data_IF_795522968166
#
_entry.id   IF_795522968166
#
_cell.length_a   1.000
_cell.length_b   1.000
_cell.length_c   1.000
_cell.angle_alpha   90.00
_cell.angle_beta   90.00
_cell.angle_gamma   90.00
#
_symmetry.space_group_name_H-M   'P 1'
#
loop_
_entity.id
_entity.type
_entity.pdbx_description
1 polymer ?
#
# COMPACT_ATOMS: atom_id res chain seq x y z
N UNK A 1 -13.19 -1.76 -42.70
CA UNK A 1 -13.39 -1.93 -44.11
C UNK A 1 -13.25 -2.03 -45.03
N UNK A 2 -12.99 -1.03 -45.23
CA UNK A 2 -11.69 -0.39 -46.70
C UNK A 2 -10.55 -1.34 -46.73
N UNK A 3 -9.60 -1.97 -45.86
CA UNK A 3 -8.95 -2.65 -46.43
C UNK A 3 -9.71 -3.94 -46.60
N UNK A 4 -10.60 -4.53 -45.83
CA UNK A 4 -11.68 -5.91 -46.27
C UNK A 4 -11.63 -6.18 -47.34
N UNK A 5 -12.32 -4.54 -48.15
CA UNK A 5 -12.57 -4.74 -49.48
C UNK A 5 -11.91 -4.39 -50.62
N UNK A 6 -10.57 -3.99 -49.66
CA UNK A 6 -9.59 -4.06 -50.97
C UNK A 6 -9.25 -5.86 -50.58
N UNK A 7 -8.97 -6.26 -50.14
CA UNK A 7 -8.36 -7.65 -50.20
C UNK A 7 -9.37 -8.23 -50.80
N UNK A 8 -10.76 -8.43 -50.81
CA UNK A 8 -11.51 -9.26 -51.13
C UNK A 8 -11.41 -10.72 -51.00
N UNK A 9 -11.03 -11.00 -49.87
CA UNK A 9 -10.86 -12.38 -49.82
C UNK A 9 -11.32 -12.38 -48.21
N UNK A 10 -11.89 -13.05 -47.58
CA UNK A 10 -12.79 -12.94 -46.32
C UNK A 10 -11.74 -14.45 -44.92
N UNK A 11 -11.16 -14.90 -45.79
CA UNK A 11 -10.37 -15.87 -45.37
C UNK A 11 -8.80 -15.03 -44.73
N UNK A 12 -8.53 -13.99 -45.66
CA UNK A 12 -6.94 -13.29 -45.39
C UNK A 12 -7.41 -12.03 -44.00
N UNK A 13 -8.33 -11.57 -44.38
CA UNK A 13 -9.17 -10.32 -43.40
C UNK A 13 -10.43 -10.33 -43.42
N UNK A 14 -11.07 -10.55 -42.46
CA UNK A 14 -12.64 -10.24 -41.94
C UNK A 14 -12.43 -8.93 -41.83
N UNK A 15 -14.20 -8.18 -42.39
CA UNK A 15 -14.21 -6.94 -41.60
C UNK A 15 -14.55 -7.04 -40.25
N UNK A 16 -15.04 -5.32 -40.10
CA UNK A 16 -15.61 -4.95 -38.98
C UNK A 16 -17.22 -6.14 -38.99
N UNK A 17 -18.32 -5.66 -39.94
CA UNK A 17 -19.51 -6.14 -39.92
C UNK A 17 -19.54 -7.94 -39.72
N UNK A 18 -18.59 -8.71 -40.36
CA UNK A 18 -18.29 -9.95 -40.39
C UNK A 18 -18.36 -10.10 -39.22
N UNK A 19 -16.71 -9.28 -38.74
CA UNK A 19 -16.73 -10.13 -37.04
C UNK A 19 -17.82 -9.70 -36.30
N UNK A 20 -18.59 -8.53 -36.23
CA UNK A 20 -19.68 -8.38 -35.95
C UNK A 20 -20.74 -9.27 -35.26
N UNK A 21 -20.98 -9.85 -37.07
CA UNK A 21 -22.14 -10.96 -37.21
C UNK A 21 -21.65 -12.21 -36.40
N UNK A 22 -20.29 -12.85 -36.95
CA UNK A 22 -19.78 -13.94 -35.88
C UNK A 22 -19.54 -13.78 -34.41
N UNK A 23 -19.38 -12.45 -33.86
CA UNK A 23 -19.73 -12.47 -32.25
C UNK A 23 -21.33 -12.55 -32.14
N UNK A 24 -22.13 -11.84 -32.66
CA UNK A 24 -23.50 -11.92 -32.61
C UNK A 24 -23.89 -13.70 -32.28
N UNK A 25 -23.76 -14.23 -33.50
CA UNK A 25 -23.92 -15.74 -33.51
C UNK A 25 -23.45 -16.44 -32.58
N UNK A 26 -22.03 -16.33 -32.00
CA UNK A 26 -21.38 -16.92 -30.92
C UNK A 26 -22.05 -16.38 -29.55
N UNK A 27 -22.31 -15.65 -29.38
CA UNK A 27 -22.80 -14.80 -28.20
C UNK A 27 -24.58 -15.31 -27.80
N UNK A 28 -25.38 -15.75 -28.77
CA UNK A 28 -26.35 -16.40 -28.85
C UNK A 28 -26.41 -18.33 -28.53
N UNK A 29 -25.24 -18.91 -28.10
CA UNK A 29 -24.78 -19.96 -27.75
C UNK A 29 -24.54 -20.14 -26.63
N UNK A 30 -25.09 -21.44 -25.99
CA UNK A 30 -24.69 -21.47 -24.53
C UNK A 30 -23.32 -21.49 -24.30
N UNK A 31 -22.62 -22.68 -25.12
CA UNK A 31 -21.55 -22.91 -24.88
C UNK A 31 -20.49 -21.86 -24.81
N UNK A 32 -20.77 -20.81 -25.64
CA UNK A 32 -20.01 -18.86 -25.27
C UNK A 32 -19.71 -18.92 -24.17
N UNK A 33 -21.05 -18.65 -23.38
CA UNK A 33 -20.81 -18.50 -21.86
C UNK A 33 -20.11 -19.34 -20.70
N UNK A 34 -20.64 -20.36 -21.03
CA UNK A 34 -19.56 -21.71 -20.77
C UNK A 34 -18.15 -21.54 -20.88
N UNK A 35 -17.44 -21.24 -22.56
CA UNK A 35 -16.00 -20.76 -22.98
C UNK A 35 -15.30 -19.44 -21.81
N UNK A 36 -16.61 -18.58 -22.17
CA UNK A 36 -16.08 -17.39 -20.99
C UNK A 36 -15.72 -17.19 -19.82
N UNK A 37 -16.58 -18.42 -19.08
CA UNK A 37 -16.42 -18.27 -17.52
C UNK A 37 -15.81 -19.44 -17.02
N UNK A 38 -15.07 -20.17 -18.13
CA UNK A 38 -13.72 -21.08 -17.38
C UNK A 38 -12.60 -20.25 -17.56
N UNK A 39 -12.59 -19.86 -18.78
CA UNK A 39 -11.14 -18.73 -19.15
C UNK A 39 -11.14 -17.71 -17.91
N UNK A 40 -12.41 -17.22 -17.76
CA UNK A 40 -12.48 -15.89 -16.66
C UNK A 40 -12.09 -16.73 -15.37
N UNK A 41 -12.34 -17.43 -14.54
CA UNK A 41 -12.18 -18.29 -13.19
C UNK A 41 -10.50 -19.01 -13.90
N UNK A 42 -9.64 -19.50 -14.45
CA UNK A 42 -8.69 -19.55 -14.69
C UNK A 42 -7.69 -18.74 -14.70
N UNK A 43 -7.85 -17.69 -15.07
CA UNK A 43 -6.75 -16.63 -15.47
C UNK A 43 -7.33 -15.90 -13.84
N UNK A 44 -8.27 -15.92 -13.42
CA UNK A 44 -8.76 -14.68 -12.28
C UNK A 44 -8.27 -15.55 -11.00
N UNK A 45 -8.22 -16.97 -10.82
CA UNK A 45 -7.47 -17.96 -10.02
C UNK A 45 -6.26 -17.21 -10.18
N UNK A 46 -5.35 -17.12 -11.00
CA UNK A 46 -4.10 -17.38 -11.05
C UNK A 46 -3.54 -15.54 -11.19
N UNK A 47 -4.45 -14.87 -10.94
CA UNK A 47 -4.23 -13.42 -10.88
C UNK A 47 -4.61 -13.30 -9.18
N UNK A 48 -5.44 -13.51 -9.04
CA UNK A 48 -5.75 -13.42 -7.24
C UNK A 48 -4.75 -13.99 -6.34
N UNK A 49 -4.25 -15.32 -6.73
CA UNK A 49 -2.79 -16.08 -6.42
C UNK A 49 -1.58 -15.26 -6.21
N UNK A 50 -1.69 -14.94 -7.97
CA UNK A 50 -0.50 -13.87 -7.65
C UNK A 50 -0.08 -13.17 -6.84
N UNK A 51 -1.40 -11.68 -6.76
CA UNK A 51 -1.55 -10.81 -6.07
C UNK A 51 -1.31 -11.37 -4.24
N UNK A 52 -2.40 -12.49 -4.14
CA UNK A 52 -1.90 -12.73 -2.48
C UNK A 52 -0.37 -13.20 -2.11
N UNK A 53 0.00 -13.97 -2.92
CA UNK A 53 1.66 -14.51 -2.84
C UNK A 53 2.43 -13.05 -2.57
N UNK A 54 2.38 -12.28 -3.83
CA UNK A 54 2.95 -11.05 -3.80
C UNK A 54 3.29 -10.43 -2.63
N UNK A 55 1.79 -9.68 -2.76
CA UNK A 55 1.71 -9.03 -0.70
C UNK A 55 2.24 -9.68 0.11
N UNK A 56 1.84 -10.85 0.46
CA UNK A 56 2.71 -11.92 1.47
C UNK A 56 4.24 -11.81 1.51
N UNK A 57 4.81 -12.14 0.11
CA UNK A 57 6.16 -11.91 -0.22
C UNK A 57 6.53 -10.53 0.08
N UNK A 58 6.20 -9.83 -0.64
CA UNK A 58 6.72 -8.63 -0.15
C UNK A 58 6.51 -8.23 1.38
N UNK A 59 5.65 -7.84 2.12
CA UNK A 59 5.66 -7.74 3.01
C UNK A 59 6.65 -8.95 4.21
N UNK A 60 6.71 -10.13 4.08
CA UNK A 60 7.79 -10.30 4.53
C UNK A 60 9.33 -10.51 4.34
N UNK A 61 9.61 -9.60 2.70
CA UNK A 61 10.81 -9.52 2.35
C UNK A 61 11.30 -7.69 3.36
N UNK A 62 10.32 -7.15 3.24
CA UNK A 62 10.36 -5.97 4.14
C UNK A 62 10.83 -5.93 5.32
N UNK A 63 9.91 -7.05 6.24
CA UNK A 63 10.21 -7.30 7.59
C UNK A 63 12.08 -8.35 8.13
N UNK A 64 11.92 -9.10 6.92
CA UNK A 64 13.35 -10.05 6.93
C UNK A 64 14.15 -9.76 5.59
N UNK A 65 15.13 -9.54 5.15
CA UNK A 65 16.23 -9.39 4.46
C UNK A 65 16.41 -9.92 3.67
N UNK A 66 16.64 -11.08 3.85
CA UNK A 66 17.19 -12.67 3.87
C UNK A 66 15.92 -12.89 3.07
N UNK A 67 15.07 -12.84 2.83
CA UNK A 67 13.68 -13.30 2.14
C UNK A 67 13.57 -12.63 0.87
N UNK A 68 14.36 -11.53 0.97
CA UNK A 68 14.34 -10.65 -0.54
C UNK A 68 15.45 -11.14 -0.80
N UNK A 69 16.50 -11.31 -0.68
CA UNK A 69 17.57 -11.64 -1.10
C UNK A 69 17.56 -13.35 -2.19
N UNK A 70 16.71 -13.67 -0.74
CA UNK A 70 16.43 -15.92 -1.93
C UNK A 70 15.58 -15.40 -3.06
N UNK A 71 14.34 -14.61 -2.93
CA UNK A 71 13.42 -14.25 -3.77
C UNK A 71 13.69 -13.21 -4.94
N UNK A 72 14.49 -12.29 -4.96
CA UNK A 72 14.95 -11.67 -5.68
C UNK A 72 15.47 -12.05 -7.39
N UNK A 73 16.42 -13.23 -7.20
CA UNK A 73 16.83 -13.29 -8.61
C UNK A 73 16.16 -13.96 -9.14
N UNK A 74 15.48 -14.84 -8.55
CA UNK A 74 14.07 -15.90 -8.81
C UNK A 74 13.13 -15.01 -9.58
N UNK A 75 12.45 -13.92 -8.86
CA UNK A 75 11.52 -13.17 -9.62
C UNK A 75 12.16 -12.66 -10.67
N UNK A 76 13.41 -12.20 -10.55
CA UNK A 76 13.98 -11.35 -11.59
C UNK A 76 14.21 -12.76 -12.58
N UNK A 77 14.40 -13.60 -12.39
CA UNK A 77 14.38 -15.02 -13.73
C UNK A 77 12.54 -15.00 -14.11
N UNK A 78 11.93 -15.10 -13.23
CA UNK A 78 10.94 -14.99 -13.86
C UNK A 78 10.32 -14.14 -15.05
N UNK A 79 10.50 -13.12 -14.61
CA UNK A 79 10.63 -11.52 -15.46
C UNK A 79 11.22 -12.21 -16.56
N UNK A 80 12.73 -12.48 -17.03
CA UNK A 80 13.42 -13.07 -18.15
C UNK A 80 13.03 -13.79 -18.93
N UNK A 81 12.36 -14.78 -18.57
CA UNK A 81 12.04 -15.47 -19.19
C UNK A 81 11.43 -15.53 -20.00
N UNK A 82 10.45 -15.85 -21.54
CA UNK A 82 9.82 -15.66 -22.08
C UNK A 82 8.43 -16.51 -22.05
N UNK A 83 7.22 -15.61 -21.66
CA UNK A 83 6.27 -16.10 -21.75
C UNK A 83 5.77 -18.18 -22.19
N UNK A 84 6.24 -18.00 -23.71
CA UNK A 84 5.56 -19.50 -24.27
C UNK A 84 6.93 -20.56 -23.57
N UNK A 85 8.25 -20.42 -23.28
CA UNK A 85 8.53 -21.10 -22.73
C UNK A 85 8.45 -21.45 -21.41
N UNK A 86 7.70 -21.01 -20.67
CA UNK A 86 7.26 -21.40 -19.43
C UNK A 86 6.03 -22.17 -20.15
N UNK A 87 4.98 -21.72 -20.80
CA UNK A 87 3.94 -22.63 -21.24
C UNK A 87 4.75 -24.06 -21.60
N UNK A 88 5.45 -24.29 -21.85
CA UNK A 88 5.89 -25.77 -22.65
C UNK A 88 6.60 -26.37 -21.80
N UNK A 89 6.99 -25.78 -20.59
CA UNK A 89 7.54 -26.38 -19.40
C UNK A 89 6.22 -26.89 -18.29
N UNK A 90 5.44 -26.34 -18.09
CA UNK A 90 4.36 -26.47 -17.85
C UNK A 90 3.16 -27.69 -18.28
N UNK A 91 3.51 -27.80 -19.56
CA UNK A 91 2.76 -28.43 -20.06
C UNK A 91 3.15 -29.94 -19.99
N UNK A 92 4.55 -30.14 -19.88
CA UNK A 92 5.49 -31.47 -19.26
C UNK A 92 4.91 -31.96 -17.90
N UNK A 93 5.06 -30.83 -17.18
CA UNK A 93 4.88 -31.48 -15.93
C UNK A 93 3.43 -31.25 -15.36
N UNK A 94 2.30 -30.76 -15.61
CA UNK A 94 0.72 -30.76 -15.56
C UNK A 94 -0.09 -30.84 -16.47
N UNK A 95 -1.37 -30.77 -15.98
CA UNK A 95 -2.66 -30.47 -17.63
C UNK A 95 -2.82 -29.35 -17.96
N UNK A 96 -2.93 -29.38 -19.11
CA UNK A 96 -3.32 -28.25 -19.91
C UNK A 96 -4.31 -27.28 -19.21
N UNK A 97 -5.34 -28.20 -18.21
CA UNK A 97 -6.53 -27.00 -17.54
C UNK A 97 -5.93 -25.83 -16.45
N UNK A 98 -5.04 -26.88 -16.11
CA UNK A 98 -4.01 -25.78 -15.33
C UNK A 98 -3.49 -24.36 -15.83
N UNK A 99 -2.63 -24.86 -16.78
CA UNK A 99 -1.72 -24.15 -17.40
C UNK A 99 -2.11 -22.44 -17.67
N UNK A 100 -3.45 -21.97 -18.00
CA UNK A 100 -3.43 -19.97 -17.82
C UNK A 100 -3.64 -20.00 -16.39
N UNK A 101 -3.73 -20.61 -15.06
CA UNK A 101 -3.84 -20.10 -14.03
C UNK A 101 -2.22 -20.44 -13.80
N UNK A 102 -1.45 -21.27 -14.11
CA UNK A 102 -0.16 -20.77 -13.68
C UNK A 102 0.36 -19.96 -14.02
N UNK A 103 0.26 -19.65 -15.32
CA UNK A 103 1.10 -18.59 -16.39
C UNK A 103 0.36 -17.42 -15.60
N UNK A 104 -1.07 -16.97 -15.89
CA UNK A 104 -1.10 -15.88 -14.89
C UNK A 104 -0.87 -15.54 -13.80
N UNK A 105 -0.28 -16.49 -12.62
CA UNK A 105 0.27 -16.52 -11.55
C UNK A 105 1.48 -15.94 -12.13
N UNK A 106 2.60 -16.73 -12.46
CA UNK A 106 3.30 -16.29 -12.75
C UNK A 106 3.97 -15.12 -13.35
N UNK A 107 3.29 -14.27 -14.32
CA UNK A 107 3.57 -13.15 -14.66
C UNK A 107 3.08 -12.10 -13.85
N UNK A 108 1.83 -11.93 -12.93
CA UNK A 108 1.36 -11.50 -12.03
C UNK A 108 2.04 -11.09 -10.80
N UNK A 109 2.70 -12.31 -9.75
CA UNK A 109 3.56 -12.17 -9.03
C UNK A 109 4.55 -11.79 -8.98
N UNK A 110 5.57 -11.05 -9.87
CA UNK A 110 6.74 -10.19 -9.66
C UNK A 110 6.37 -8.99 -9.33
N UNK A 111 5.03 -8.74 -10.37
CA UNK A 111 5.03 -7.14 -10.43
C UNK A 111 4.59 -6.62 -9.39
N UNK A 112 3.42 -7.19 -8.58
CA UNK A 112 2.91 -6.93 -7.62
C UNK A 112 3.69 -7.23 -6.10
N UNK A 113 5.12 -8.19 -6.16
CA UNK A 113 5.88 -8.31 -5.40
C UNK A 113 6.55 -6.54 -5.37
N UNK A 114 7.07 -6.65 -6.39
CA UNK A 114 8.05 -5.19 -6.30
C UNK A 114 7.47 -3.75 -6.14
N UNK A 115 5.90 -4.13 -6.81
CA UNK A 115 5.38 -2.76 -6.62
C UNK A 115 5.16 -2.64 -4.87
N UNK A 116 4.71 -3.39 -4.44
CA UNK A 116 4.51 -3.82 -3.02
C UNK A 116 5.58 -3.13 -1.86
N UNK A 117 6.96 -4.00 -2.16
CA UNK A 117 8.04 -4.05 -1.67
C UNK A 117 8.50 -2.06 -1.54
N UNK A 118 8.34 -1.78 -3.23
CA UNK A 118 8.93 -0.45 -3.49
C UNK A 118 7.64 0.39 -2.29
N UNK A 119 6.43 0.20 -2.05
CA UNK A 119 5.39 1.28 -1.75
C UNK A 119 5.75 0.89 0.01
N UNK A 120 5.88 0.05 0.52
CA UNK A 120 6.63 0.32 1.82
C UNK A 120 7.55 0.61 2.10
N UNK A 121 8.41 0.53 1.36
CA UNK A 121 10.20 1.73 2.04
C UNK A 121 9.43 2.66 1.41
N UNK A 122 8.93 3.42 0.27
CA UNK A 122 8.34 4.76 -0.02
C UNK A 122 7.63 5.53 1.17
N UNK A 123 7.53 4.42 1.97
CA UNK A 123 6.75 4.99 3.62
C UNK A 123 7.58 5.90 4.24
N UNK A 124 7.21 7.21 4.74
CA UNK A 124 7.82 8.27 5.39
C UNK A 124 7.96 7.43 6.93
N UNK A 125 9.19 7.58 7.24
CA UNK A 125 9.74 7.28 7.98
C UNK A 125 9.29 7.86 9.44
N UNK A 126 9.15 9.18 9.01
CA UNK A 126 9.00 10.41 10.31
C UNK A 126 7.25 10.34 10.51
N UNK A 127 6.63 9.62 9.64
CA UNK A 127 5.32 9.03 10.07
C UNK A 127 5.15 7.89 11.01
N UNK A 128 5.98 6.96 10.42
CA UNK A 128 6.29 6.04 11.48
C UNK A 128 6.62 6.13 12.68
N UNK A 129 7.33 6.62 13.12
CA UNK A 129 7.71 7.63 14.36
C UNK A 129 6.74 8.30 15.22
N UNK A 130 5.94 9.12 14.10
CA UNK A 130 4.98 9.61 15.16
C UNK A 130 3.71 8.54 15.40
N UNK A 131 3.68 7.99 14.77
CA UNK A 131 2.56 6.79 15.07
C UNK A 131 3.18 5.54 16.51
N UNK A 132 4.41 5.48 16.20
CA UNK A 132 5.35 4.91 17.74
C UNK A 132 4.58 5.67 18.89
N UNK A 133 5.06 7.51 18.83
CA UNK A 133 4.98 7.89 19.97
C UNK A 133 3.81 7.89 20.69
N UNK A 134 3.01 7.97 19.49
CA UNK A 134 1.65 8.14 19.59
C UNK A 134 0.58 6.56 20.15
N UNK A 135 1.39 5.99 19.97
CA UNK A 135 1.37 4.27 20.28
C UNK A 135 -0.12 3.27 19.54
N UNK A 136 0.20 4.46 17.88
CA UNK A 136 -0.74 3.52 16.98
C UNK A 136 -1.12 1.82 17.11
N UNK A 137 -2.47 1.68 16.96
CA UNK A 137 -1.99 -0.07 16.87
C UNK A 137 -1.17 -0.23 15.62
N UNK A 138 -1.28 -1.81 15.01
CA UNK A 138 -0.57 -1.88 13.47
C UNK A 138 -1.46 -1.70 12.63
N UNK A 139 -3.28 -2.39 12.94
CA UNK A 139 -3.88 -2.07 12.35
C UNK A 139 -4.07 -0.81 11.73
N UNK A 140 -3.79 0.64 12.63
CA UNK A 140 -3.67 2.36 12.28
C UNK A 140 -2.67 2.87 11.30
N UNK A 141 -1.73 2.28 11.64
CA UNK A 141 -0.66 2.19 10.67
C UNK A 141 -0.30 1.89 9.13
N UNK A 142 -1.11 0.45 9.58
CA UNK A 142 -1.55 -0.03 7.81
C UNK A 142 -2.55 0.71 7.33
N UNK A 143 -3.91 1.45 7.80
CA UNK A 143 -4.52 2.17 7.15
C UNK A 143 -4.65 3.58 6.66
N UNK A 144 -3.60 4.19 7.59
CA UNK A 144 -3.34 5.68 7.48
C UNK A 144 -2.06 6.04 7.20
N UNK A 145 -0.92 5.15 7.26
CA UNK A 145 0.41 5.55 6.65
C UNK A 145 0.78 4.35 5.65
N UNK A 146 0.37 3.06 6.15
CA UNK A 146 1.00 2.23 4.53
C UNK A 146 0.03 2.63 3.43
N UNK A 147 -1.48 2.45 3.92
CA UNK A 147 -2.16 2.36 2.56
C UNK A 147 -2.25 3.27 1.69
N UNK A 148 -1.95 4.73 1.79
CA UNK A 148 -1.79 5.75 0.40
C UNK A 148 -0.34 5.06 0.24
N UNK A 149 0.80 5.46 1.05
CA UNK A 149 2.03 4.74 0.29
C UNK A 149 2.02 3.94 -0.72
N UNK A 150 1.42 2.47 -0.46
CA UNK A 150 0.56 1.65 -1.27
C UNK A 150 -0.12 1.80 -2.41
N UNK A 151 -1.07 2.79 -2.24
CA UNK A 151 -1.68 3.27 -3.30
C UNK A 151 -0.97 3.63 -4.35
N UNK A 152 -0.44 4.36 -4.62
CA UNK A 152 0.39 4.61 -5.37
C UNK A 152 1.58 3.72 -6.54
N UNK A 153 1.87 2.93 -5.88
CA UNK A 153 2.42 1.79 -6.11
C UNK A 153 1.91 1.14 -6.83
N UNK A 154 0.58 0.34 -6.47
CA UNK A 154 -0.07 -0.43 -6.53
C UNK A 154 -1.52 0.13 -7.45
N UNK A 155 -2.04 1.05 -7.74
CA UNK A 155 -2.56 1.39 -8.65
C UNK A 155 -2.18 1.36 -10.09
N UNK A 156 -1.04 1.56 -10.60
CA UNK A 156 -0.23 0.98 -11.91
C UNK A 156 -0.18 -0.34 -12.28
N UNK A 157 1.05 -0.70 -10.79
CA UNK A 157 0.67 -2.55 -11.32
C UNK A 157 -0.55 -2.95 -11.23
N UNK A 158 -1.40 -3.08 -10.51
CA UNK A 158 -3.19 -3.44 -10.88
C UNK A 158 -3.31 -3.47 -12.91
N UNK A 159 -3.55 -2.21 -12.90
CA UNK A 159 -3.42 -2.16 -14.75
C UNK A 159 -2.41 -3.41 -15.51
N UNK A 160 -1.52 -2.96 -14.99
CA UNK A 160 -0.13 -3.45 -15.92
C UNK A 160 -0.27 -5.71 -15.91
N UNK A 161 -0.51 -5.34 -14.89
CA UNK A 161 -0.80 -6.94 -14.11
C UNK A 161 -1.87 -7.41 -14.90
N UNK A 162 -3.22 -7.21 -14.49
CA UNK A 162 -4.18 -7.32 -15.07
C UNK A 162 -4.08 -7.78 -17.14
N UNK A 163 -3.70 -6.40 -17.34
CA UNK A 163 -3.01 -7.01 -18.87
C UNK A 163 -2.51 -7.99 -19.48
N UNK A 164 -1.40 -8.15 -18.53
CA UNK A 164 -0.33 -9.19 -18.85
C UNK A 164 -0.73 -10.26 -18.69
N UNK A 165 -1.41 -10.44 -17.30
CA UNK A 165 -2.33 -11.57 -17.05
C UNK A 165 -3.60 -12.07 -17.81
N UNK A 166 -4.33 -11.27 -18.63
CA UNK A 166 -5.20 -11.47 -19.89
C UNK A 166 -4.52 -11.96 -20.65
N UNK A 167 -3.26 -11.45 -21.54
CA UNK A 167 -2.44 -11.43 -22.56
C UNK A 167 -2.10 -13.03 -22.34
N UNK A 168 -0.94 -13.04 -21.40
CA UNK A 168 -0.46 -14.42 -21.28
C UNK A 168 -1.13 -15.53 -20.80
N UNK A 169 -2.01 -16.15 -20.04
CA UNK A 169 -3.21 -16.56 -19.83
C UNK A 169 -4.13 -16.95 -20.77
N UNK A 170 -4.44 -16.05 -22.21
CA UNK A 170 -5.04 -16.78 -23.27
C UNK A 170 -4.17 -17.02 -24.32
N UNK A 171 -3.13 -16.98 -24.24
CA UNK A 171 -2.06 -17.44 -25.33
C UNK A 171 -1.54 -18.70 -24.38
N UNK A 172 -1.41 -19.07 -23.08
CA UNK A 172 -1.29 -20.26 -22.70
C UNK A 172 -2.38 -20.96 -23.20
N UNK A 173 -3.50 -20.91 -23.07
CA UNK A 173 -5.07 -21.22 -23.53
C UNK A 173 -4.75 -21.65 -25.03
N UNK A 174 -4.22 -20.76 -26.15
CA UNK A 174 -3.84 -20.94 -27.32
C UNK A 174 -3.22 -22.46 -27.63
N UNK A 175 -1.64 -22.57 -26.82
CA UNK A 175 -1.20 -23.54 -26.88
C UNK A 175 -1.31 -25.23 -26.12
N UNK A 176 -1.97 -24.62 -25.37
CA UNK A 176 -2.25 -25.61 -24.75
C UNK A 176 -3.81 -26.50 -24.92
N UNK A 177 -4.52 -25.76 -25.50
CA UNK A 177 -6.15 -25.94 -25.67
C UNK A 177 -6.63 -26.65 -24.45
N UNK A 178 -6.72 -26.37 -23.46
CA UNK A 178 -8.12 -27.01 -22.38
C UNK A 178 -9.18 -26.77 -22.89
N UNK A 179 -9.91 -27.68 -22.78
CA UNK A 179 -11.21 -27.93 -22.86
C UNK A 179 -12.40 -26.51 -22.08
N UNK A 180 -13.32 -26.15 -22.87
CA UNK A 180 -14.17 -24.75 -22.88
C UNK A 180 -13.11 -23.73 -22.67
N UNK A 181 -12.11 -23.49 -23.52
CA UNK A 181 -11.07 -22.21 -23.32
C UNK A 181 -11.90 -21.03 -24.52
N UNK A 182 -10.95 -19.69 -24.42
CA UNK A 182 -10.90 -18.74 -24.95
C UNK A 182 -9.87 -19.44 -26.06
N UNK A 183 -8.98 -19.74 -25.87
CA UNK A 183 -7.34 -20.01 -26.15
C UNK A 183 -8.33 -21.39 -27.50
N UNK A 184 -9.33 -22.36 -26.61
CA UNK A 184 -8.96 -23.58 -27.52
C UNK A 184 -10.17 -22.61 -29.20
N UNK A 185 -10.79 -22.33 -28.54
CA UNK A 185 -11.95 -21.29 -29.81
C UNK A 185 -10.81 -20.73 -30.68
N UNK A 186 -9.96 -19.67 -30.23
CA UNK A 186 -9.33 -19.07 -30.91
C UNK A 186 -8.49 -20.32 -32.27
N UNK A 187 -7.79 -21.13 -31.23
CA UNK A 187 -7.26 -21.91 -32.19
C UNK A 187 -7.84 -23.12 -33.48
N UNK A 188 -8.94 -23.24 -32.83
CA UNK A 188 -10.25 -24.15 -33.60
C UNK A 188 -10.68 -23.63 -35.03
N UNK A 189 -10.93 -22.08 -34.81
CA UNK A 189 -11.37 -20.84 -35.30
C UNK A 189 -9.93 -20.73 -36.86
N UNK A 190 -8.78 -20.99 -36.05
CA UNK A 190 -7.75 -20.92 -36.91
C UNK A 190 -7.28 -22.09 -37.86
N UNK A 191 -7.43 -23.13 -37.50
CA UNK A 191 -7.22 -24.04 -38.23
C UNK A 191 -8.63 -24.36 -39.22
N UNK A 192 -9.42 -23.71 -38.81
CA UNK A 192 -10.94 -24.17 -40.58
C UNK A 192 -10.59 -22.53 -40.88
N UNK A 193 -9.88 -22.00 -40.73
CA UNK A 193 -9.44 -20.58 -41.06
C UNK A 193 -10.85 -19.55 -41.38
N UNK A 194 -10.98 -19.19 -40.11
CA UNK A 194 -12.54 -18.76 -40.00
C UNK A 194 -12.12 -17.03 -39.11
N UNK A 195 -11.53 -16.55 -40.68
CA UNK A 195 -10.95 -15.20 -39.58
C UNK A 195 -11.82 -13.97 -38.87
N UNK A 196 -12.94 -14.07 -39.51
CA UNK A 196 -13.90 -13.50 -38.68
C UNK A 196 -14.08 -13.90 -36.98
N UNK A 197 -14.49 -15.11 -36.95
CA UNK A 197 -14.54 -16.14 -35.76
C UNK A 197 -13.30 -15.96 -34.57
N UNK A 198 -12.13 -15.67 -35.37
CA UNK A 198 -10.66 -14.97 -34.64
C UNK A 198 -10.80 -14.22 -34.38
N UNK A 199 -10.90 -12.87 -34.87
CA UNK A 199 -11.45 -11.42 -34.47
C UNK A 199 -12.39 -11.41 -33.68
N UNK A 200 -14.05 -12.06 -33.64
CA UNK A 200 -14.94 -12.06 -32.53
C UNK A 200 -14.23 -12.32 -30.98
N UNK A 201 -13.45 -13.45 -31.08
CA UNK A 201 -12.93 -13.90 -29.55
C UNK A 201 -11.77 -12.96 -29.66
N UNK A 202 -10.76 -12.53 -30.54
CA UNK A 202 -10.43 -11.54 -29.79
C UNK A 202 -10.69 -9.89 -29.05
N UNK A 203 -11.54 -10.01 -29.85
CA UNK A 203 -12.45 -8.74 -29.34
C UNK A 203 -13.26 -9.48 -27.92
N UNK A 204 -13.90 -10.33 -27.51
CA UNK A 204 -14.16 -10.87 -26.36
C UNK A 204 -13.29 -10.91 -25.23
N UNK A 205 -11.86 -11.63 -25.78
CA UNK A 205 -10.58 -10.80 -24.69
C UNK A 205 -10.38 -9.95 -24.35
N UNK A 206 -10.21 -8.80 -25.70
CA UNK A 206 -9.78 -7.02 -25.18
C UNK A 206 -11.40 -6.78 -24.07
N UNK A 207 -12.09 -6.96 -24.41
CA UNK A 207 -13.85 -6.23 -23.44
C UNK A 207 -13.78 -7.14 -22.19
N UNK A 208 -13.42 -8.56 -21.95
CA UNK A 208 -13.27 -9.05 -20.42
C UNK A 208 -11.83 -8.35 -19.78
N UNK A 209 -10.66 -8.22 -20.54
CA UNK A 209 -9.55 -7.68 -19.57
C UNK A 209 -9.74 -6.17 -19.41
N UNK A 210 -10.51 -5.38 -20.63
CA UNK A 210 -10.72 -4.16 -20.40
C UNK A 210 -11.91 -4.14 -18.94
N UNK A 211 -12.93 -4.95 -19.08
CA UNK A 211 -13.85 -5.01 -17.46
C UNK A 211 -13.62 -5.61 -16.33
N UNK A 212 -12.93 -6.38 -16.50
CA UNK A 212 -11.66 -7.09 -15.27
C UNK A 212 -10.75 -5.93 -14.77
N UNK A 213 -10.15 -4.57 -15.72
CA UNK A 213 -9.43 -3.70 -14.93
C UNK A 213 -10.32 -2.69 -14.28
N UNK A 214 -11.26 -2.15 -14.87
CA UNK A 214 -11.81 -1.62 -14.76
C UNK A 214 -12.61 -1.87 -13.16
N UNK A 215 -13.38 -3.34 -13.07
CA UNK A 215 -13.81 -3.94 -11.68
C UNK A 215 -13.24 -3.95 -11.05
N UNK A 216 -11.61 -4.57 -11.11
CA UNK A 216 -10.64 -4.29 -10.07
C UNK A 216 -10.07 -2.93 -9.43
N UNK A 217 -10.02 -2.24 -10.41
CA UNK A 217 -10.12 -0.72 -10.22
C UNK A 217 -10.84 0.19 -8.99
N UNK A 218 -12.18 0.02 -9.42
CA UNK A 218 -13.23 0.04 -8.92
C UNK A 218 -12.89 -0.34 -7.05
N UNK A 219 -13.00 -1.44 -7.51
CA UNK A 219 -12.88 -2.65 -6.29
C UNK A 219 -11.67 -1.97 -5.17
N UNK A 220 -10.63 -1.65 -5.85
CA UNK A 220 -8.98 -1.03 -5.39
C UNK A 220 -9.63 0.11 -4.72
N UNK A 221 -10.42 1.00 -5.13
CA UNK A 221 -10.52 2.19 -4.87
C UNK A 221 -11.59 2.58 -3.97
N UNK A 222 -12.67 1.38 -4.01
CA UNK A 222 -13.67 1.31 -2.67
C UNK A 222 -12.40 1.37 -1.39
N UNK A 223 -11.83 0.32 -1.26
CA UNK A 223 -11.15 -0.37 -0.39
C UNK A 223 -10.30 0.68 0.09
N UNK A 224 -9.36 1.85 -0.56
CA UNK A 224 -8.71 2.36 -0.10
C UNK A 224 -9.17 4.19 0.09
N UNK A 225 -10.75 4.04 0.10
CA UNK A 225 -11.90 5.25 0.41
C UNK A 225 -12.25 4.62 1.58
N UNK A 226 -12.67 3.63 1.83
CA UNK A 226 -13.03 2.87 3.35
C UNK A 226 -11.99 3.30 4.52
N UNK A 227 -12.91 4.49 5.12
CA UNK A 227 -11.80 4.71 6.77
C UNK A 227 -12.55 3.63 7.69
N UNK A 228 -11.70 3.17 8.23
CA UNK A 228 -11.93 2.63 9.96
C UNK A 228 -12.48 3.43 10.89
N UNK A 229 -13.01 3.63 11.64
CA UNK A 229 -13.24 3.79 12.73
C UNK A 229 -11.97 3.53 13.67
N UNK A 230 -11.57 5.14 14.04
CA UNK A 230 -10.97 5.44 14.80
C UNK A 230 -10.74 5.00 16.29
N UNK A 231 -9.70 3.95 16.81
CA UNK A 231 -10.24 3.06 17.97
C UNK A 231 -9.34 4.56 19.03
N UNK A 232 -8.33 5.52 18.84
CA UNK A 232 -7.70 5.78 19.43
C UNK A 232 -6.64 5.59 19.90
N UNK A 233 -5.67 5.99 20.71
CA UNK A 233 -4.35 5.96 20.54
C UNK A 233 -4.46 5.01 21.90
N UNK A 234 -4.01 3.61 22.78
CA UNK A 234 -4.25 3.24 23.38
C UNK A 234 -3.39 3.35 24.73
N UNK A 235 -4.04 5.04 25.10
CA UNK A 235 -3.35 5.78 26.25
C UNK A 235 -4.11 5.76 27.23
N UNK A 236 -5.33 5.28 27.40
CA UNK A 236 -6.17 4.59 28.44
C UNK A 236 -5.96 3.79 29.80
N UNK A 237 -4.90 2.96 29.12
CA UNK A 237 -4.92 1.41 29.82
C UNK A 237 -3.27 1.22 30.88
N UNK A 238 -2.99 2.79 31.22
CA UNK A 238 -1.67 2.78 32.06
C UNK A 238 -1.91 3.01 33.41
N UNK A 239 -2.91 2.60 33.80
CA UNK A 239 -2.96 2.31 35.48
C UNK A 239 -0.96 2.98 36.24
N UNK A 240 -0.68 3.61 35.65
CA UNK A 240 0.84 3.96 36.35
C UNK A 240 0.99 4.23 38.15
N UNK A 241 0.99 3.24 38.41
CA UNK A 241 1.39 3.68 39.84
C UNK A 241 2.05 5.22 40.12
N UNK A 242 1.43 5.70 41.46
CA UNK A 242 1.62 7.10 41.53
C UNK A 242 3.08 7.47 41.79
N UNK A 243 4.24 7.19 41.34
CA UNK A 243 5.48 7.92 41.30
C UNK A 243 5.45 9.46 41.22
N UNK A 244 6.22 9.95 41.92
CA UNK A 244 6.39 11.22 42.68
C UNK A 244 7.10 12.17 41.57
N UNK A 245 8.34 11.15 40.43
CA UNK A 245 8.68 12.01 39.37
C UNK A 245 8.08 11.04 37.83
N UNK A 246 7.47 12.48 37.27
CA UNK A 246 7.34 12.49 35.71
C UNK A 246 7.71 11.63 35.35
N UNK A 247 9.41 12.29 35.21
CA UNK A 247 10.50 11.86 34.14
C UNK A 247 11.56 11.36 34.96
N UNK A 248 12.67 10.66 34.70
CA UNK A 248 14.12 10.81 35.11
C UNK A 248 14.89 10.38 34.37
N UNK A 249 15.99 10.89 34.31
CA UNK A 249 16.81 10.23 33.40
C UNK A 249 18.38 10.14 34.29
N UNK A 250 18.94 9.30 34.52
CA UNK A 250 20.22 8.55 35.58
C UNK A 250 21.35 8.33 34.23
N UNK A 251 22.22 9.05 34.52
CA UNK A 251 23.49 8.70 33.60
C UNK A 251 23.78 8.37 32.21
N UNK A 252 22.74 9.29 31.81
CA UNK A 252 22.11 9.00 30.34
C UNK A 252 23.75 9.69 29.48
N UNK A 253 23.97 8.66 28.36
CA UNK A 253 25.36 8.93 27.55
C UNK A 253 24.54 8.31 26.01
N UNK A 254 24.90 9.36 25.30
CA UNK A 254 24.57 9.49 23.67
C UNK A 254 25.71 9.96 22.94
N UNK A 255 26.16 9.20 21.86
CA UNK A 255 27.11 9.53 20.71
C UNK A 255 27.03 9.15 19.37
N UNK A 256 27.18 9.81 18.30
CA UNK A 256 27.29 9.78 17.10
C UNK A 256 28.71 9.87 15.98
N UNK A 257 28.56 8.40 15.15
CA UNK A 257 30.05 9.14 14.84
C UNK A 257 31.19 9.18 15.75
N UNK A 258 31.26 9.01 16.33
CA UNK A 258 32.72 9.00 17.81
C UNK A 258 32.46 10.31 18.53
N UNK A 259 31.26 11.76 18.03
CA UNK A 259 31.13 12.49 19.14
C UNK A 259 29.95 12.54 19.22
N UNK A 260 30.51 12.68 21.25
CA UNK A 260 29.61 12.60 22.04
C UNK A 260 28.46 13.97 22.20
N UNK A 261 27.05 13.46 22.23
CA UNK A 261 26.11 14.95 22.14
C UNK A 261 25.43 14.14 23.56
N UNK A 262 25.77 13.54 24.36
CA UNK A 262 25.28 13.78 25.79
C UNK A 262 26.59 13.10 26.42
N UNK A 263 26.88 13.82 27.58
CA UNK A 263 27.64 13.00 28.65
C UNK A 263 27.32 13.04 30.12
N UNK A 264 26.94 11.64 30.55
CA UNK A 264 26.45 11.45 32.21
C UNK A 264 25.28 12.70 31.97
N UNK A 265 24.64 12.96 31.72
CA UNK A 265 23.36 13.77 31.70
C UNK A 265 22.02 13.00 32.88
N UNK A 266 22.25 14.04 34.00
CA UNK A 266 21.13 13.52 35.02
C UNK A 266 20.08 14.69 35.55
N UNK A 267 18.72 14.31 35.17
CA UNK A 267 17.88 14.96 35.71
C UNK A 267 16.62 14.48 36.15
N UNK A 268 15.85 15.07 37.06
CA UNK A 268 14.87 14.36 37.13
C UNK A 268 13.69 15.81 37.01
N UNK A 269 12.26 15.36 36.85
CA UNK A 269 11.30 16.43 36.61
C UNK A 269 10.09 15.95 37.56
N UNK A 270 9.20 16.65 38.01
CA UNK A 270 8.14 16.60 39.01
C UNK A 270 6.92 16.93 37.86
N UNK A 271 5.80 16.33 38.45
CA UNK A 271 4.80 16.11 37.74
C UNK A 271 3.74 17.74 37.84
N UNK A 272 3.62 18.43 36.41
CA UNK A 272 3.03 19.60 36.58
C UNK A 272 3.96 20.93 36.34
N UNK A 273 5.46 20.34 36.42
CA UNK A 273 6.12 21.61 36.12
C UNK A 273 6.64 21.59 34.82
N UNK A 274 6.84 22.45 34.10
CA UNK A 274 7.58 23.50 32.89
C UNK A 274 8.92 23.97 32.89
N UNK A 275 9.81 22.99 31.85
CA UNK A 275 11.13 23.12 31.99
C UNK A 275 11.23 23.84 30.13
N UNK A 276 11.96 24.64 30.02
CA UNK A 276 12.70 25.36 29.24
C UNK A 276 14.25 24.67 29.19
N UNK A 277 14.66 24.59 27.82
CA UNK A 277 15.89 24.30 27.73
C UNK A 277 16.58 25.44 26.33
N UNK A 278 17.12 26.00 27.18
CA UNK A 278 17.75 27.23 26.49
C UNK A 278 19.36 27.09 26.20
N UNK A 279 19.71 25.97 25.58
CA UNK A 279 20.97 26.04 25.07
C UNK A 279 20.88 26.07 23.62
N UNK A 280 22.32 26.31 23.18
CA UNK A 280 21.98 26.52 21.42
C UNK A 280 22.00 25.33 20.81
N UNK A 281 21.72 25.69 19.27
CA UNK A 281 21.06 24.67 18.75
C UNK A 281 22.75 23.66 18.49
N UNK A 282 22.32 22.54 18.22
CA UNK A 282 23.05 21.09 18.32
C UNK A 282 23.80 20.87 19.42
N UNK A 283 22.95 21.10 20.35
CA UNK A 283 23.08 20.64 21.92
C UNK A 283 22.80 19.32 22.25
N UNK A 284 22.12 18.96 21.56
CA UNK A 284 21.41 17.34 21.51
C UNK A 284 19.65 17.61 22.05
N UNK A 285 19.24 18.51 22.09
CA UNK A 285 17.72 18.76 22.70
C UNK A 285 17.22 17.70 21.96
N UNK A 286 17.16 18.04 20.84
CA UNK A 286 16.15 16.65 19.49
C UNK A 286 16.48 15.55 20.34
N UNK A 287 17.87 14.82 20.33
CA UNK A 287 17.99 13.80 20.57
C UNK A 287 17.93 13.63 22.03
N UNK A 288 18.14 14.52 22.69
CA UNK A 288 17.32 14.09 24.35
C UNK A 288 15.59 13.76 23.91
N UNK A 289 14.69 14.63 23.19
CA UNK A 289 13.76 14.38 23.14
C UNK A 289 13.16 12.91 22.56
N UNK A 290 13.89 12.78 21.56
CA UNK A 290 13.88 11.62 20.98
C UNK A 290 14.51 10.19 21.55
N UNK A 291 15.12 10.42 22.61
CA UNK A 291 15.63 9.09 23.73
C UNK A 291 14.28 8.95 24.91
N UNK A 292 13.79 10.12 25.10
CA UNK A 292 12.83 10.72 26.14
C UNK A 292 11.09 10.09 25.83
N UNK A 293 11.21 10.11 23.91
CA UNK A 293 9.91 9.62 23.65
C UNK A 293 10.08 8.35 23.03
N UNK A 294 11.25 7.70 23.71
CA UNK A 294 11.42 6.28 23.15
C UNK A 294 11.27 5.88 21.71
N UNK A 295 12.61 6.87 20.82
CA UNK A 295 12.23 6.44 19.86
C UNK A 295 13.97 6.14 19.32
N UNK A 296 14.74 6.96 20.19
CA UNK A 296 16.15 6.54 20.24
C UNK A 296 16.40 5.64 21.93
N UNK A 297 17.31 4.88 21.81
CA UNK A 297 18.14 4.28 22.89
C UNK A 297 19.44 5.15 24.08
N UNK A 298 19.55 5.63 24.90
CA UNK A 298 20.84 6.04 24.91
C UNK A 298 21.92 4.54 25.12
N UNK A 299 22.89 5.11 24.98
CA UNK A 299 23.97 4.35 24.86
C UNK A 299 24.78 3.84 26.03
N UNK A 300 24.40 4.63 27.09
CA UNK A 300 24.14 4.51 28.57
C UNK A 300 23.59 4.97 29.45
N UNK A 301 23.05 4.52 30.60
CA UNK A 301 22.13 5.61 31.74
C UNK A 301 20.69 4.85 31.33
N UNK A 302 19.98 5.41 31.94
CA UNK A 302 18.42 4.71 32.04
C UNK A 302 17.96 5.83 32.16
N UNK A 303 16.26 6.20 31.23
CA UNK A 303 15.49 6.79 31.15
C UNK A 303 14.24 6.49 31.34
N UNK A 304 13.63 7.01 32.76
CA UNK A 304 12.47 6.34 33.24
C UNK A 304 11.40 7.35 33.11
N UNK A 305 9.88 7.04 32.23
CA UNK A 305 8.93 7.45 32.09
C UNK A 305 7.72 7.08 33.10
N UNK A 306 7.33 8.07 33.83
CA UNK A 306 6.19 7.96 34.59
C UNK A 306 5.24 7.77 34.24
N UNK A 307 5.13 7.32 32.84
CA UNK A 307 3.12 7.73 32.25
C UNK A 307 3.85 7.73 30.68
N UNK A 308 2.70 8.36 29.81
CA UNK A 308 2.74 8.14 28.36
C UNK A 308 3.33 9.65 28.41
N UNK A 309 3.44 9.29 26.96
CA UNK A 309 4.21 10.93 26.29
C UNK A 309 3.95 11.25 24.99
N UNK A 310 4.17 12.42 24.96
CA UNK A 310 3.23 13.16 23.45
C UNK A 310 4.27 13.90 23.19
N UNK A 311 4.69 13.87 21.71
CA UNK A 311 5.87 15.26 20.93
C UNK A 311 5.20 16.03 20.03
N UNK A 312 5.39 17.32 20.05
CA UNK A 312 5.35 18.17 18.85
C UNK A 312 6.72 18.13 18.32
N UNK A 313 6.72 17.65 17.14
CA UNK A 313 7.85 17.28 16.39
C UNK A 313 8.50 18.76 16.08
N UNK A 314 9.70 18.60 15.46
CA UNK A 314 10.28 20.29 14.61
C UNK A 314 9.41 20.38 13.24
N UNK A 315 8.95 19.15 12.65
CA UNK A 315 8.54 18.72 11.38
C UNK A 315 7.13 18.28 11.91
N UNK A 316 6.10 19.13 11.53
CA UNK A 316 4.28 18.69 11.93
C UNK A 316 4.16 17.27 11.27
N UNK A 317 4.53 16.92 10.58
CA UNK A 317 4.52 15.15 10.64
C UNK A 317 2.50 14.61 10.62
N UNK A 318 2.36 15.05 9.96
CA UNK A 318 0.83 15.20 9.46
C UNK A 318 0.79 13.88 8.35
N UNK A 319 -0.68 13.14 8.53
CA UNK A 319 -1.06 12.47 7.62
C UNK A 319 -1.75 12.84 6.61
N UNK A 320 -1.29 13.54 5.39
CA UNK A 320 -1.21 15.05 4.87
C UNK A 320 -2.90 14.65 3.65
N UNK A 321 -2.81 13.34 3.66
CA UNK A 321 -4.14 13.03 2.88
C UNK A 321 -5.20 13.34 3.93
N UNK A 322 -5.04 12.90 5.12
CA UNK A 322 -6.00 13.27 6.00
C UNK A 322 -6.45 15.06 6.37
N UNK A 323 -7.87 14.96 6.97
CA UNK A 323 -7.89 16.22 7.39
C UNK A 323 -7.05 16.22 8.81
N UNK A 324 -6.94 17.48 8.92
CA UNK A 324 -6.73 17.89 9.95
C UNK A 324 -7.58 17.19 11.78
N UNK A 325 -8.85 17.37 11.33
CA UNK A 325 -9.81 16.73 12.48
C UNK A 325 -9.44 15.34 12.54
N UNK A 326 -9.26 14.36 11.18
CA UNK A 326 -9.08 12.99 11.30
C UNK A 326 -7.64 12.84 12.12
N UNK A 327 -6.44 13.52 11.58
CA UNK A 327 -5.19 13.57 12.41
C UNK A 327 -5.48 13.54 13.97
N UNK A 328 -5.90 14.39 14.25
CA UNK A 328 -6.41 14.52 15.65
C UNK A 328 -7.50 13.09 16.29
N UNK A 329 -8.48 13.03 15.89
CA UNK A 329 -9.31 12.13 15.97
C UNK A 329 -8.64 10.10 15.90
N UNK A 330 -7.46 10.05 14.95
CA UNK A 330 -6.65 9.14 15.28
C UNK A 330 -5.79 9.07 16.59
N UNK A 331 -5.73 9.61 17.29
CA UNK A 331 -4.97 9.73 18.56
C UNK A 331 -6.78 9.70 19.91
N UNK A 332 -7.33 10.44 19.67
CA UNK A 332 -8.65 10.43 20.56
C UNK A 332 -9.28 9.11 20.36
N UNK A 333 -9.64 9.11 19.43
CA UNK A 333 -10.66 7.61 19.30
C UNK A 333 -12.01 8.35 19.06
N UNK A 334 -12.21 9.66 19.53
CA UNK A 334 -13.09 10.55 19.54
C UNK A 334 -13.13 11.87 18.85
N UNK A 335 -14.48 12.00 17.83
CA UNK A 335 -14.41 12.83 16.62
C UNK A 335 -14.55 14.55 17.25
N UNK A 336 -15.13 14.22 18.52
CA UNK A 336 -16.18 15.79 19.46
C UNK A 336 -14.94 16.66 20.10
N UNK A 337 -14.04 15.36 20.59
CA UNK A 337 -12.61 15.89 21.37
C UNK A 337 -11.59 16.55 20.73
N UNK A 338 -11.73 15.41 19.16
CA UNK A 338 -10.20 16.65 18.58
C UNK A 338 -10.88 17.47 17.74
N UNK A 339 -11.85 17.82 17.76
CA UNK A 339 -13.04 19.12 17.06
C UNK A 339 -12.59 20.33 18.30
N UNK A 340 -13.16 19.99 19.44
CA UNK A 340 -12.65 20.90 20.39
C UNK A 340 -11.29 21.50 20.27
N UNK A 341 -10.40 20.46 20.46
CA UNK A 341 -9.12 21.04 20.51
C UNK A 341 -8.88 21.47 19.49
N UNK A 342 -9.34 21.33 17.71
CA UNK A 342 -8.78 21.89 16.87
C UNK A 342 -9.30 23.16 16.74
N UNK A 343 -10.71 23.45 17.34
CA UNK A 343 -11.17 24.91 17.27
C UNK A 343 -10.61 25.85 18.07
N UNK A 344 -9.64 25.86 19.17
CA UNK A 344 -9.10 26.26 19.91
C UNK A 344 -7.75 26.90 19.18
N UNK A 345 -7.63 26.54 17.98
CA UNK A 345 -6.25 27.12 17.58
C UNK A 345 -6.60 27.01 15.92
N UNK A 346 -7.68 26.75 15.24
CA UNK A 346 -8.01 26.57 13.94
C UNK A 346 -9.45 26.89 13.77
N UNK A 347 -9.60 27.60 12.08
CA UNK A 347 -11.04 27.68 11.54
C UNK A 347 -11.73 26.23 11.38
N UNK A 348 -13.34 26.79 12.00
CA UNK A 348 -14.39 25.26 11.45
C UNK A 348 -14.20 24.53 9.91
N UNK A 349 -13.59 25.98 9.52
CA UNK A 349 -13.93 25.43 7.51
C UNK A 349 -12.29 24.55 7.58
N UNK A 350 -11.61 24.70 8.26
CA UNK A 350 -9.78 24.59 7.60
C UNK A 350 -10.02 23.15 8.65
N UNK A 351 -10.31 22.97 9.43
CA UNK A 351 -10.48 21.34 10.20
C UNK A 351 -10.85 20.14 9.30
N UNK A 352 -11.71 20.44 8.54
CA UNK A 352 -12.57 19.61 7.54
C UNK A 352 -11.38 18.94 6.29
N UNK A 353 -10.59 20.30 5.85
CA UNK A 353 -9.78 20.17 4.68
C UNK A 353 -8.82 19.23 4.89
N UNK A 354 -8.20 18.55 3.92
CA UNK A 354 -6.98 17.97 4.06
C UNK A 354 -5.78 18.81 4.02
N UNK A 355 -4.97 17.82 4.90
CA UNK A 355 -3.58 18.79 5.64
C UNK A 355 -2.44 19.18 4.53
N UNK A 356 -2.57 18.70 3.49
CA UNK A 356 -1.58 19.44 2.45
C UNK A 356 -2.21 20.35 1.31
N UNK A 357 -3.48 20.40 1.93
CA UNK A 357 -4.09 22.00 1.47
C UNK A 357 -4.13 23.14 2.24
N UNK A 358 -3.58 22.58 3.69
CA UNK A 358 -3.33 23.67 4.59
C UNK A 358 -2.07 24.50 4.93
N UNK A 359 -2.16 25.62 5.00
CA UNK A 359 -0.43 26.50 5.05
C UNK A 359 0.62 25.89 6.08
N UNK A 360 1.77 26.01 5.94
CA UNK A 360 2.89 25.90 7.43
C UNK A 360 2.07 25.82 8.74
N UNK A 361 1.91 27.49 8.84
CA UNK A 361 1.09 27.60 10.37
C UNK A 361 0.16 27.16 10.38
N UNK A 362 -0.94 26.77 9.79
CA UNK A 362 -1.70 25.76 9.77
C UNK A 362 -2.08 24.52 10.51
N UNK A 363 -0.77 23.75 9.60
CA UNK A 363 -0.39 22.42 10.04
C UNK A 363 0.70 22.34 11.27
N UNK A 364 0.87 23.19 11.51
CA UNK A 364 2.02 23.40 12.73
C UNK A 364 0.88 23.20 13.90
N UNK A 365 -0.27 24.45 13.83
CA UNK A 365 -1.76 24.47 15.03
C UNK A 365 -1.95 23.10 14.88
N UNK A 366 -2.45 22.47 13.89
CA UNK A 366 -2.53 21.07 14.13
C UNK A 366 -2.17 19.70 14.44
N UNK A 367 -0.52 19.92 14.76
CA UNK A 367 0.80 18.82 15.08
C UNK A 367 0.21 19.40 16.66
N UNK A 368 0.14 20.97 16.84
CA UNK A 368 0.01 20.91 18.66
C UNK A 368 -1.38 20.85 19.19
N UNK A 369 -2.30 20.92 18.43
CA UNK A 369 -3.63 20.29 18.93
C UNK A 369 -3.84 19.10 19.24
N UNK A 370 -3.20 18.30 18.18
CA UNK A 370 -2.78 16.67 18.38
C UNK A 370 -2.02 16.23 19.61
N UNK A 371 -1.11 17.01 19.60
CA UNK A 371 -0.05 16.41 21.30
C UNK A 371 -1.51 17.08 22.12
N UNK A 372 -1.25 18.02 22.27
CA UNK A 372 -2.21 18.27 23.28
C UNK A 372 -3.91 17.65 23.70
N UNK A 373 -4.27 17.32 22.50
CA UNK A 373 -5.46 16.35 22.63
C UNK A 373 -5.19 15.03 22.82
N UNK A 374 -3.73 14.44 23.12
CA UNK A 374 -3.69 13.11 23.72
C UNK A 374 -3.59 12.75 24.80
N UNK A 375 -3.86 13.90 25.59
CA UNK A 375 -3.86 14.13 27.09
C UNK A 375 -2.54 13.21 27.55
N UNK A 376 -1.32 13.38 27.07
CA UNK A 376 -0.25 12.41 28.16
C UNK A 376 0.21 13.15 29.14
N UNK A 377 0.76 12.45 29.70
CA UNK A 377 1.42 12.72 31.35
C UNK A 377 2.88 13.67 31.13
N UNK A 378 3.37 13.45 30.09
CA UNK A 378 4.43 14.22 29.47
C UNK A 378 4.11 14.78 28.09
N UNK A 379 4.51 16.20 28.27
CA UNK A 379 4.25 16.68 26.25
C UNK A 379 6.11 16.96 26.14
N UNK A 380 6.18 16.92 25.27
CA UNK A 380 7.76 17.35 24.74
C UNK A 380 7.15 18.22 23.51
N UNK A 381 7.87 19.55 23.71
CA UNK A 381 7.58 20.28 22.30
C UNK A 381 8.98 20.46 21.85
N UNK A 382 9.56 20.42 20.42
CA UNK A 382 10.39 21.30 19.64
C UNK A 382 10.18 21.70 19.02
N UNK A 383 10.83 23.10 19.40
CA UNK A 383 10.79 24.21 18.22
C UNK A 383 9.25 24.50 18.67
N UNK A 384 8.07 24.60 18.95
CA UNK A 384 6.86 24.67 18.73
C UNK A 384 6.49 25.36 17.59
N UNK A 385 7.14 26.68 17.85
CA UNK A 385 6.87 28.15 17.13
C UNK A 385 7.60 28.82 16.17
N UNK A 386 8.38 27.57 15.22
CA UNK A 386 9.37 27.79 14.22
C UNK A 386 8.10 27.45 13.24
N UNK A 387 7.91 28.34 12.20
CA UNK A 387 7.06 28.31 11.38
C UNK A 387 6.47 29.50 10.43
#
# INVERSE_FOLDING_TARGET
QVLSWLVNNPILLAGPLETGKALLDNIVMPSFWKTVSYSLLRIAAGFFAGVGVGLVLACASARFPIIEEIFSPVLSLIKAVPVASFVVLFLIWWHSDMLSTAISFCVVLPNIYISTLEGIRSTDHRLLEMAQVFRWSPRDRFFYIYRPALKLFLDSSIKVSVGLGWKSGVAAEVIGTPAFSIGERLYMSKIYLETADVLAWTAVTIALSVLSEKALLWAWERFCKWEPDCRGAGMSDLSCKPQQKALRLEHVCKSYGGQQILNDFCAAYDRGSTTYFTTPSGSGKTTLFRMIAGLEKPDAGEISCGGSVAMVFQEDRLCEEYSALKNVEMITGDRNRAREHLLCLLEEGDITRPCKELSGGMKRRAAIARAFASQSDILLLDEPFTG
#
